data_IF_558055465681
#
_entry.id   IF_558055465681
#
_cell.length_a   1.000
_cell.length_b   1.000
_cell.length_c   1.000
_cell.angle_alpha   90.00
_cell.angle_beta   90.00
_cell.angle_gamma   90.00
#
_symmetry.space_group_name_H-M   'P 1'
#
loop_
_entity.id
_entity.type
_entity.pdbx_description
1 polymer ?
#
# COMPACT_ATOMS: atom_id res chain seq x y z
N UNK A 1 47.78 -45.55 14.15
CA UNK A 1 47.34 -44.92 12.95
C UNK A 1 45.96 -44.93 12.42
N UNK A 2 44.84 -45.37 13.34
CA UNK A 2 43.66 -45.13 12.34
C UNK A 2 43.14 -44.11 13.48
N UNK A 3 43.28 -43.44 13.98
CA UNK A 3 42.46 -42.44 14.85
C UNK A 3 42.36 -41.09 14.27
N UNK A 4 43.91 -40.90 13.67
CA UNK A 4 44.27 -39.19 12.90
C UNK A 4 43.18 -39.62 11.75
N UNK A 5 43.54 -40.42 10.82
CA UNK A 5 42.47 -40.20 9.96
C UNK A 5 41.10 -40.31 10.23
N UNK A 6 40.53 -40.95 11.24
CA UNK A 6 39.30 -41.00 11.85
C UNK A 6 39.02 -39.28 12.55
N UNK A 7 39.96 -38.73 12.85
CA UNK A 7 39.62 -36.87 13.11
C UNK A 7 39.58 -35.98 11.97
N UNK A 8 40.60 -36.32 11.18
CA UNK A 8 40.86 -35.65 9.50
C UNK A 8 39.78 -36.49 8.91
N UNK A 9 38.60 -37.54 8.86
CA UNK A 9 37.71 -37.33 8.22
C UNK A 9 36.42 -36.83 8.70
N UNK A 10 36.49 -36.52 9.96
CA UNK A 10 35.54 -35.82 10.64
C UNK A 10 35.53 -34.29 10.82
N UNK A 11 36.62 -34.02 10.93
CA UNK A 11 36.76 -32.00 10.57
C UNK A 11 36.62 -32.00 9.43
N UNK A 12 36.56 -32.65 8.75
CA UNK A 12 36.25 -32.58 7.07
C UNK A 12 34.73 -32.64 6.87
N UNK A 13 34.03 -34.00 7.74
CA UNK A 13 32.35 -33.60 7.40
C UNK A 13 31.77 -32.14 8.00
N UNK A 14 32.24 -31.90 9.20
CA UNK A 14 31.98 -30.56 10.31
C UNK A 14 32.34 -29.24 9.19
N UNK A 15 33.67 -29.50 8.15
CA UNK A 15 33.74 -28.54 7.68
C UNK A 15 32.98 -28.32 6.19
N UNK A 16 32.56 -29.58 5.85
CA UNK A 16 31.20 -29.52 4.93
C UNK A 16 30.04 -28.91 5.07
N UNK A 17 29.58 -29.40 6.83
CA UNK A 17 28.44 -29.66 7.28
C UNK A 17 28.17 -27.45 7.57
N UNK A 18 29.53 -27.36 8.20
CA UNK A 18 29.50 -25.69 8.24
C UNK A 18 29.43 -25.21 7.07
N UNK A 19 29.74 -25.32 5.58
CA UNK A 19 29.43 -24.41 4.22
C UNK A 19 28.07 -24.83 4.05
N UNK A 20 27.72 -25.76 4.50
CA UNK A 20 26.05 -26.05 4.23
C UNK A 20 25.25 -25.30 5.02
N UNK A 21 25.29 -24.86 5.93
CA UNK A 21 24.61 -24.23 7.36
C UNK A 21 24.95 -22.60 6.66
N UNK A 22 26.16 -22.37 6.10
CA UNK A 22 26.96 -20.88 5.87
C UNK A 22 25.42 -20.53 4.66
N UNK A 23 25.69 -21.22 3.76
CA UNK A 23 24.94 -20.94 2.49
C UNK A 23 23.61 -21.00 2.46
N UNK A 24 22.82 -21.92 3.47
CA UNK A 24 21.34 -22.18 3.74
C UNK A 24 21.16 -20.70 4.29
N UNK A 25 21.84 -20.08 5.25
CA UNK A 25 21.82 -19.11 5.97
C UNK A 25 21.57 -17.99 5.32
N UNK A 26 22.81 -17.45 4.38
CA UNK A 26 22.58 -16.99 3.35
C UNK A 26 21.62 -16.45 2.49
N UNK A 27 20.93 -17.62 1.75
CA UNK A 27 20.04 -17.97 1.05
C UNK A 27 18.62 -17.57 1.62
N UNK A 28 18.89 -17.60 3.21
CA UNK A 28 17.41 -17.51 4.17
C UNK A 28 17.24 -16.29 3.91
N UNK A 29 18.48 -15.27 4.05
CA UNK A 29 18.69 -14.45 4.92
C UNK A 29 17.96 -13.22 3.02
N UNK A 30 18.40 -13.43 1.97
CA UNK A 30 18.37 -13.02 0.57
C UNK A 30 16.32 -12.76 0.36
N UNK A 31 16.22 -13.94 0.82
CA UNK A 31 14.54 -14.13 0.81
C UNK A 31 13.60 -13.32 1.65
N UNK A 32 14.61 -13.43 3.41
CA UNK A 32 13.79 -12.01 3.48
C UNK A 32 13.88 -10.46 2.93
N UNK A 33 14.92 -10.50 2.68
CA UNK A 33 15.65 -9.00 2.24
C UNK A 33 14.35 -9.00 1.01
N UNK A 34 14.33 -10.25 0.31
CA UNK A 34 13.18 -9.50 -0.92
C UNK A 34 11.64 -9.59 -0.30
N UNK A 35 11.45 -10.17 0.97
CA UNK A 35 9.73 -9.53 1.75
C UNK A 35 10.22 -8.41 2.44
N UNK A 36 11.31 -8.05 2.68
CA UNK A 36 11.73 -6.53 3.59
C UNK A 36 11.54 -4.92 2.16
N UNK A 37 11.98 -5.63 0.96
CA UNK A 37 11.88 -4.62 -0.29
C UNK A 37 10.27 -4.12 -0.23
N UNK A 38 9.63 -5.31 -0.09
CA UNK A 38 7.75 -4.90 0.02
C UNK A 38 7.92 -3.84 0.71
N UNK A 39 8.02 -3.46 2.06
CA UNK A 39 8.16 -2.57 2.59
C UNK A 39 8.60 -1.37 2.19
N UNK A 40 10.04 -1.15 1.95
CA UNK A 40 10.87 -0.36 0.98
C UNK A 40 9.75 -0.06 0.27
N UNK A 41 9.36 -0.54 -0.70
CA UNK A 41 8.48 -0.03 -2.30
C UNK A 41 7.61 0.31 -1.52
N UNK A 42 6.30 0.76 -0.50
CA UNK A 42 5.32 0.71 -0.06
C UNK A 42 5.57 1.75 0.44
N UNK A 43 6.42 2.23 1.05
CA UNK A 43 7.08 3.51 1.68
C UNK A 43 7.04 4.48 0.49
N UNK A 44 8.29 4.16 -0.24
CA UNK A 44 8.00 4.98 -1.54
C UNK A 44 7.08 5.35 -2.24
N UNK A 45 6.33 4.43 -2.70
CA UNK A 45 5.26 4.65 -3.31
C UNK A 45 3.97 6.07 -2.33
N UNK A 46 4.31 5.58 -0.81
CA UNK A 46 3.54 6.62 0.21
C UNK A 46 3.76 8.07 0.31
N UNK A 47 5.46 7.96 -0.23
CA UNK A 47 6.12 8.99 -0.60
C UNK A 47 5.62 10.08 -1.68
N UNK A 48 5.92 9.18 -2.22
CA UNK A 48 5.11 10.08 -3.70
C UNK A 48 3.54 10.37 -3.96
N UNK A 49 2.85 9.82 -3.67
CA UNK A 49 1.54 9.77 -3.39
C UNK A 49 1.40 11.45 -2.79
N UNK A 50 2.34 11.21 -1.83
CA UNK A 50 1.91 12.71 -0.92
C UNK A 50 2.03 14.08 -1.52
N UNK A 51 2.99 13.63 -2.44
CA UNK A 51 3.28 14.95 -3.22
C UNK A 51 2.33 15.13 -4.49
N UNK A 52 1.91 14.28 -5.91
CA UNK A 52 0.94 13.77 -6.54
C UNK A 52 -0.69 14.53 -5.74
N UNK A 53 -0.96 13.49 -4.61
CA UNK A 53 -1.88 14.49 -3.74
C UNK A 53 -1.86 15.65 -3.82
N UNK A 54 -0.96 16.21 -2.83
CA UNK A 54 -0.27 18.03 -3.01
C UNK A 54 -0.45 18.72 -4.40
N UNK A 55 -0.27 18.04 -5.67
CA UNK A 55 -0.15 18.64 -6.72
C UNK A 55 -1.56 18.10 -7.71
N UNK A 56 -2.59 17.88 -6.93
CA UNK A 56 -3.42 16.54 -7.93
C UNK A 56 -2.79 16.41 -9.53
N UNK A 57 -1.59 15.56 -9.42
CA UNK A 57 -1.60 14.81 -10.68
C UNK A 57 -2.38 13.72 -10.38
N UNK A 58 -3.02 13.32 -11.35
CA UNK A 58 -4.74 12.51 -11.31
C UNK A 58 -3.59 11.12 -12.01
N UNK A 59 -2.50 11.85 -12.73
CA UNK A 59 -2.45 10.43 -13.45
C UNK A 59 -0.92 9.44 -12.51
N UNK A 60 -0.30 10.84 -12.13
CA UNK A 60 0.63 10.04 -11.20
C UNK A 60 0.02 9.41 -9.85
N UNK A 61 -1.02 10.01 -8.93
CA UNK A 61 -1.41 9.26 -8.28
C UNK A 61 -2.06 7.51 -9.04
N UNK A 62 -3.21 7.61 -10.38
CA UNK A 62 -3.19 6.35 -10.21
C UNK A 62 -2.34 5.20 -10.84
N UNK A 63 -1.02 5.62 -11.24
CA UNK A 63 0.19 4.55 -11.27
C UNK A 63 0.76 4.13 -9.87
N UNK A 64 0.37 4.88 -9.35
CA UNK A 64 1.29 4.98 -7.76
C UNK A 64 0.14 3.95 -6.93
N UNK A 65 -1.22 3.66 -7.49
CA UNK A 65 -2.13 2.51 -7.29
C UNK A 65 -1.85 1.68 -7.42
N UNK A 66 -1.68 1.57 -8.79
CA UNK A 66 -1.33 0.22 -9.97
C UNK A 66 0.25 -0.68 -9.25
N UNK A 67 1.24 0.68 -9.05
CA UNK A 67 2.52 0.21 -8.74
C UNK A 67 2.18 -0.65 -7.04
N UNK A 68 1.37 -0.11 -6.22
CA UNK A 68 0.91 -0.20 -5.15
C UNK A 68 0.08 -1.88 -5.08
N UNK A 69 -0.07 -1.95 -6.05
CA UNK A 69 -0.93 -3.48 -6.32
C UNK A 69 -0.05 -4.61 -6.83
N UNK A 70 0.52 -3.82 -7.28
CA UNK A 70 2.21 -4.85 -7.92
C UNK A 70 2.70 -5.42 -6.81
N UNK A 71 3.09 -4.07 -5.70
CA UNK A 71 4.13 -4.46 -5.08
C UNK A 71 3.13 -5.42 -3.50
N UNK A 72 2.12 -5.61 -3.78
CA UNK A 72 1.31 -6.48 -2.90
C UNK A 72 0.57 -7.61 -3.44
N UNK A 73 1.22 -7.62 -4.31
CA UNK A 73 0.27 -8.87 -5.07
C UNK A 73 0.44 -10.07 -4.54
N UNK A 74 -0.22 -11.00 -3.85
CA UNK A 74 -0.04 -11.96 -2.77
C UNK A 74 0.55 -13.16 -3.62
N UNK A 75 0.12 -13.41 -5.12
CA UNK A 75 0.48 -14.61 -5.93
C UNK A 75 2.16 -14.32 -6.82
N UNK A 76 2.37 -13.21 -6.55
CA UNK A 76 4.25 -12.81 -6.62
C UNK A 76 4.71 -12.96 -5.56
N UNK A 77 4.47 -12.74 -4.01
CA UNK A 77 4.95 -12.49 -3.03
C UNK A 77 5.07 -14.03 -2.64
N UNK A 78 4.08 -14.82 -2.41
CA UNK A 78 4.02 -16.43 -1.97
C UNK A 78 4.43 -17.17 -2.59
N UNK A 79 5.43 -17.42 -3.25
CA UNK A 79 6.50 -18.13 -3.56
C UNK A 79 7.60 -18.04 -2.92
N UNK A 80 7.79 -16.61 -2.53
CA UNK A 80 9.32 -16.07 -2.16
C UNK A 80 9.20 -16.43 -0.58
N UNK A 81 7.83 -16.13 0.26
CA UNK A 81 7.96 -16.99 1.51
C UNK A 81 7.66 -18.15 1.65
N UNK A 82 6.91 -18.76 0.75
CA UNK A 82 7.35 -20.13 0.63
C UNK A 82 8.58 -20.94 0.98
N UNK A 83 9.59 -20.04 0.30
CA UNK A 83 10.73 -20.45 0.16
C UNK A 83 11.58 -20.64 1.22
N UNK A 84 11.61 -19.09 1.75
CA UNK A 84 12.45 -18.52 3.28
C UNK A 84 11.62 -19.50 4.30
N UNK A 85 10.02 -19.52 4.23
CA UNK A 85 9.43 -20.29 5.49
C UNK A 85 10.01 -22.29 5.02
N UNK A 86 10.36 -22.72 4.06
CA UNK A 86 11.13 -24.02 3.99
C UNK A 86 12.82 -24.01 4.24
N UNK A 87 13.22 -22.64 3.75
CA UNK A 87 15.00 -22.73 4.36
C UNK A 87 15.32 -22.24 5.72
N UNK A 88 14.00 -21.82 6.25
CA UNK A 88 13.81 -21.36 7.45
C UNK A 88 13.69 -22.88 8.64
N UNK A 89 13.01 -23.46 8.07
CA UNK A 89 12.58 -24.96 8.81
C UNK A 89 14.00 -25.76 8.80
N UNK A 90 14.48 -25.74 7.65
CA UNK A 90 15.70 -26.17 7.28
C UNK A 90 16.98 -26.03 8.26
N UNK A 91 17.07 -24.55 8.26
CA UNK A 91 18.16 -23.86 8.62
C UNK A 91 18.32 -24.39 10.44
N UNK A 92 17.05 -24.33 10.75
CA UNK A 92 16.33 -24.46 12.58
C UNK A 92 16.43 -25.72 12.92
N UNK A 93 16.93 -26.91 11.91
CA UNK A 93 16.43 -28.21 11.87
C UNK A 93 14.86 -28.77 12.27
N UNK A 94 14.09 -27.57 12.03
CA UNK A 94 12.64 -27.99 12.35
C UNK A 94 12.03 -28.69 11.49
N UNK A 95 10.57 -28.62 11.77
CA UNK A 95 9.80 -29.76 10.71
C UNK A 95 9.20 -28.89 9.42
N UNK A 96 9.63 -29.47 8.23
CA UNK A 96 9.01 -28.35 6.68
C UNK A 96 7.42 -28.19 6.90
N UNK A 97 7.17 -27.39 6.53
CA UNK A 97 6.00 -26.52 6.58
C UNK A 97 5.26 -27.76 5.73
N UNK A 98 3.77 -28.18 5.89
CA UNK A 98 2.99 -28.87 5.26
C UNK A 98 2.49 -27.97 3.54
N UNK A 99 2.82 -29.22 2.64
CA UNK A 99 3.15 -28.52 1.27
C UNK A 99 1.42 -28.10 0.79
N UNK A 100 0.53 -28.96 1.52
CA UNK A 100 -0.71 -28.71 1.30
C UNK A 100 -1.22 -26.86 1.74
N UNK A 101 -0.47 -26.65 2.56
CA UNK A 101 -1.45 -25.21 3.58
C UNK A 101 -0.52 -24.26 2.88
N UNK A 102 1.50 -24.59 2.20
CA UNK A 102 1.95 -23.29 2.00
C UNK A 102 2.26 -22.83 0.58
N UNK A 103 1.54 -23.60 -0.37
CA UNK A 103 1.07 -23.53 -1.94
C UNK A 103 -0.01 -22.22 -1.89
N UNK A 104 -0.93 -21.77 -0.73
CA UNK A 104 -2.46 -20.98 -0.86
C UNK A 104 -2.31 -20.07 0.30
N UNK A 105 -2.63 -19.12 -0.04
CA UNK A 105 -3.26 -17.95 0.84
C UNK A 105 -4.51 -18.45 1.63
N UNK A 106 -4.60 -18.11 2.81
CA UNK A 106 -5.67 -18.45 2.89
C UNK A 106 -7.03 -17.30 3.08
N UNK A 107 -8.14 -17.36 2.97
CA UNK A 107 -9.46 -16.86 2.79
C UNK A 107 -9.45 -15.84 3.97
N UNK A 108 -9.26 -14.48 4.32
CA UNK A 108 -9.55 -14.46 5.14
C UNK A 108 -11.14 -13.56 5.26
N UNK A 109 -11.34 -13.92 6.24
CA UNK A 109 -13.03 -13.21 6.45
C UNK A 109 -12.80 -11.47 6.70
N UNK A 110 -14.17 -10.97 6.30
CA UNK A 110 -14.06 -10.20 6.18
C UNK A 110 -13.94 -8.99 7.04
N UNK A 111 -14.28 -9.39 8.48
CA UNK A 111 -13.96 -9.16 9.55
C UNK A 111 -12.88 -8.84 10.23
N UNK A 112 -12.02 -10.06 9.89
CA UNK A 112 -10.22 -9.79 9.92
C UNK A 112 -9.78 -9.01 9.08
N UNK A 113 -10.27 -8.72 7.94
CA UNK A 113 -9.32 -7.98 7.07
C UNK A 113 -9.57 -5.97 7.68
N UNK A 114 -8.77 -6.00 8.05
CA UNK A 114 -9.19 -4.68 9.31
C UNK A 114 -8.09 -3.42 8.80
N UNK A 115 -7.66 -3.53 7.32
CA UNK A 115 -7.29 -2.40 6.79
C UNK A 115 -8.22 -1.27 6.68
N UNK A 116 -7.69 0.11 6.34
CA UNK A 116 -8.49 0.88 6.69
C UNK A 116 -9.61 0.97 5.16
N UNK A 117 -11.02 1.35 5.08
CA UNK A 117 -11.67 1.61 3.79
C UNK A 117 -12.74 2.68 3.75
N UNK A 118 -12.34 3.56 2.46
CA UNK A 118 -13.45 4.90 2.55
C UNK A 118 -14.51 4.38 0.95
N UNK A 119 -15.61 4.54 1.36
CA UNK A 119 -16.62 4.20 0.10
C UNK A 119 -16.96 6.13 -0.10
N UNK A 120 -17.52 6.34 -1.18
CA UNK A 120 -17.92 7.84 -1.57
C UNK A 120 -19.13 7.84 -1.07
N UNK A 121 -19.77 6.81 -0.32
CA UNK A 121 -20.88 7.10 0.33
C UNK A 121 -20.63 7.63 1.73
N UNK A 122 -19.74 7.09 2.56
CA UNK A 122 -19.47 7.62 3.68
C UNK A 122 -18.74 9.15 3.70
N UNK A 123 -17.95 9.40 2.52
CA UNK A 123 -17.26 10.55 2.54
C UNK A 123 -18.66 11.56 1.78
N UNK A 124 -19.42 11.61 1.01
CA UNK A 124 -20.27 12.63 0.39
C UNK A 124 -20.77 13.23 1.76
N UNK A 125 -21.59 11.74 2.82
CA UNK A 125 -22.42 11.88 3.77
C UNK A 125 -21.75 12.77 4.84
N UNK A 126 -20.51 12.54 5.00
CA UNK A 126 -19.16 13.75 5.87
C UNK A 126 -19.22 14.75 5.75
N UNK A 127 -18.91 14.80 4.62
CA UNK A 127 -18.52 15.63 3.97
C UNK A 127 -19.82 17.07 4.12
N UNK A 128 -21.39 16.55 3.64
CA UNK A 128 -22.27 17.23 3.39
C UNK A 128 -22.92 17.79 5.02
N UNK A 129 -22.62 16.41 5.92
CA UNK A 129 -22.91 17.09 7.27
C UNK A 129 -21.95 17.73 7.69
N UNK A 130 -20.76 18.12 7.37
CA UNK A 130 -20.22 19.39 7.61
C UNK A 130 -20.04 20.78 7.32
N UNK A 131 -20.58 20.61 5.79
CA UNK A 131 -20.64 21.67 5.11
C UNK A 131 -22.40 22.46 5.95
N UNK A 132 -23.29 21.48 6.20
CA UNK A 132 -24.74 22.02 7.04
C UNK A 132 -24.44 22.72 8.47
N UNK A 133 -23.29 22.05 8.95
CA UNK A 133 -23.12 22.49 10.41
C UNK A 133 -22.08 23.89 9.41
N UNK A 134 -21.47 24.26 9.16
CA UNK A 134 -20.99 25.64 8.70
C UNK A 134 -21.76 26.56 7.94
N UNK A 135 -22.76 26.15 7.08
CA UNK A 135 -23.88 27.05 6.57
C UNK A 135 -24.79 27.25 7.36
N UNK A 136 -25.17 26.50 8.97
CA UNK A 136 -25.81 26.83 9.32
C UNK A 136 -25.10 27.85 10.68
N UNK A 137 -23.68 28.17 10.91
CA UNK A 137 -22.98 28.79 11.26
C UNK A 137 -23.23 30.10 10.57
N UNK A 138 -22.33 30.03 8.95
CA UNK A 138 -22.55 31.59 8.46
C UNK A 138 -23.99 32.24 8.16
N UNK A 139 -25.01 31.71 8.25
CA UNK A 139 -26.70 32.18 8.17
C UNK A 139 -26.85 32.59 9.86
N UNK A 140 -25.85 32.13 10.84
CA UNK A 140 -26.49 32.73 12.25
C UNK A 140 -25.61 34.47 12.50
N UNK A 141 -24.34 34.56 11.18
CA UNK A 141 -23.15 35.64 11.36
C UNK A 141 -24.04 37.00 10.53
N UNK A 142 -23.95 36.45 9.29
CA UNK A 142 -24.90 37.19 8.41
C UNK A 142 -26.31 37.11 8.41
N UNK A 143 -26.94 37.82 9.29
CA UNK A 143 -28.79 37.60 9.73
C UNK A 143 -29.66 39.31 9.85
N UNK A 144 -28.90 40.05 9.25
CA UNK A 144 -29.32 41.37 9.20
C UNK A 144 -29.43 41.48 7.22
N UNK A 145 -30.63 42.51 7.37
CA UNK A 145 -31.17 42.92 6.24
C UNK A 145 -29.73 43.62 5.58
N UNK A 146 -29.65 43.45 4.27
CA UNK A 146 -28.37 43.93 3.23
C UNK A 146 -27.01 43.52 3.69
N UNK A 147 -27.08 41.95 4.29
CA UNK A 147 -26.04 41.23 4.22
C UNK A 147 -25.74 40.06 3.10
N UNK A 148 -27.00 40.09 2.48
CA UNK A 148 -27.13 38.63 1.59
C UNK A 148 -26.14 38.27 0.31
N UNK A 149 -25.57 39.72 -0.57
CA UNK A 149 -24.42 39.14 -0.80
C UNK A 149 -23.47 38.70 -0.33
N UNK A 150 -22.81 39.10 0.84
CA UNK A 150 -21.50 38.56 1.83
C UNK A 150 -22.26 37.03 2.31
N UNK A 151 -23.09 36.65 2.58
CA UNK A 151 -23.50 35.69 2.57
C UNK A 151 -23.74 34.58 1.63
N UNK A 152 -23.88 34.63 0.60
CA UNK A 152 -23.82 33.66 -0.71
C UNK A 152 -22.55 33.88 -0.72
N UNK A 153 -21.93 34.65 -1.14
CA UNK A 153 -20.24 34.99 -1.22
C UNK A 153 -19.50 33.95 -0.13
N UNK A 154 -19.88 33.80 1.35
CA UNK A 154 -19.33 32.88 2.12
C UNK A 154 -19.61 31.73 2.38
N UNK A 155 -21.12 31.60 1.30
CA UNK A 155 -21.73 30.04 1.44
C UNK A 155 -20.87 29.66 0.34
N UNK A 156 -20.81 30.24 -0.89
CA UNK A 156 -19.91 29.43 -1.81
C UNK A 156 -18.51 29.27 -1.41
N UNK A 157 -17.59 30.03 -0.77
CA UNK A 157 -16.66 29.78 -0.63
C UNK A 157 -16.43 28.23 0.15
N UNK A 158 -17.78 28.20 1.57
CA UNK A 158 -17.30 26.60 2.07
C UNK A 158 -18.41 25.91 1.54
N UNK A 159 -18.77 25.84 0.08
CA UNK A 159 -19.07 25.02 -0.77
C UNK A 159 -17.70 24.42 -1.37
N UNK A 160 -16.95 25.44 -1.95
CA UNK A 160 -15.50 25.04 -2.25
C UNK A 160 -14.65 24.43 -1.50
N UNK A 161 -14.65 24.79 -0.23
CA UNK A 161 -13.97 24.29 0.83
C UNK A 161 -14.44 22.63 0.95
N UNK A 162 -15.25 22.27 0.98
CA UNK A 162 -16.30 21.20 1.55
C UNK A 162 -16.12 19.95 0.40
N UNK A 163 -15.58 20.79 -0.97
CA UNK A 163 -15.42 19.81 -2.34
C UNK A 163 -13.73 19.67 -1.81
N UNK A 164 -13.24 20.35 -1.94
CA UNK A 164 -11.23 20.83 -1.17
C UNK A 164 -10.97 19.53 -0.17
N UNK A 165 -11.73 19.66 0.64
CA UNK A 165 -11.49 18.87 1.90
C UNK A 165 -11.78 17.53 1.42
N UNK A 166 -13.18 16.86 0.58
CA UNK A 166 -13.28 15.75 0.17
C UNK A 166 -12.15 14.83 -0.78
N UNK A 167 -11.51 15.69 -1.64
CA UNK A 167 -10.58 15.33 -2.25
C UNK A 167 -9.28 14.91 -1.67
N UNK A 168 -8.82 16.18 -0.60
CA UNK A 168 -7.83 15.52 0.31
C UNK A 168 -7.92 14.62 1.56
N UNK A 169 -9.27 14.12 1.92
CA UNK A 169 -9.77 13.35 2.33
C UNK A 169 -9.82 11.95 1.98
N UNK A 170 -10.14 11.92 0.48
CA UNK A 170 -9.59 10.43 -0.50
C UNK A 170 -8.31 10.61 -0.59
N UNK A 171 -7.48 11.65 -0.71
CA UNK A 171 -6.11 11.26 -0.74
C UNK A 171 -5.47 10.82 0.08
N UNK A 172 -5.77 11.06 1.19
CA UNK A 172 -5.22 10.55 2.68
C UNK A 172 -5.33 9.13 2.86
N UNK A 173 -6.45 8.86 2.18
CA UNK A 173 -7.25 7.30 2.50
C UNK A 173 -5.96 6.50 2.00
N UNK A 174 -5.76 7.23 0.63
CA UNK A 174 -4.96 5.75 -0.36
C UNK A 174 -3.08 6.19 0.34
N UNK A 175 -2.64 6.91 1.33
CA UNK A 175 -1.55 7.17 2.27
C UNK A 175 -2.13 6.62 3.07
N UNK A 176 -3.11 6.51 3.99
CA UNK A 176 -3.81 5.57 4.68
C UNK A 176 -3.04 4.12 4.94
N UNK A 177 -3.56 3.28 3.90
CA UNK A 177 -2.98 2.21 3.21
C UNK A 177 -1.94 1.93 3.05
N UNK A 178 -1.34 3.16 2.61
CA UNK A 178 0.52 2.43 2.56
C UNK A 178 1.05 2.27 4.12
N UNK A 179 0.57 3.02 4.45
CA UNK A 179 0.80 3.01 6.15
C UNK A 179 0.66 1.91 7.49
N UNK A 180 -0.94 1.63 6.56
CA UNK A 180 -1.22 0.32 7.82
C UNK A 180 -0.89 -1.21 7.25
N UNK A 181 -0.10 -0.97 5.72
CA UNK A 181 0.90 -2.16 5.41
C UNK A 181 2.09 -1.99 5.64
N UNK A 182 2.59 -0.54 5.74
CA UNK A 182 4.24 -0.74 6.71
C UNK A 182 4.36 -0.79 8.20
N UNK A 183 3.39 -0.24 8.37
CA UNK A 183 3.57 -0.33 9.83
C UNK A 183 3.02 -1.17 10.92
N UNK A 184 2.19 -1.79 10.47
CA UNK A 184 1.28 -3.26 10.72
C UNK A 184 1.60 -4.31 10.04
N UNK A 185 1.41 -4.14 8.68
CA UNK A 185 1.73 -5.90 8.59
C UNK A 185 3.06 -6.41 7.75
N UNK A 186 3.74 -5.37 7.32
CA UNK A 186 5.12 -5.73 7.26
C UNK A 186 6.21 -6.43 8.39
N UNK A 187 6.32 -5.75 9.32
CA UNK A 187 6.69 -6.09 10.47
C UNK A 187 6.41 -7.44 10.76
N UNK A 188 5.10 -7.69 11.01
CA UNK A 188 4.62 -9.11 11.60
C UNK A 188 4.92 -10.08 10.38
N UNK A 189 4.84 -9.71 9.26
CA UNK A 189 5.05 -10.93 8.10
C UNK A 189 6.92 -10.88 8.30
N UNK A 190 7.46 -10.28 8.41
CA UNK A 190 9.24 -10.30 8.48
C UNK A 190 9.18 -11.14 9.93
N UNK A 191 8.64 -11.03 10.81
CA UNK A 191 8.71 -11.37 12.18
C UNK A 191 8.29 -13.04 11.81
N UNK A 192 6.82 -13.31 11.65
CA UNK A 192 6.37 -14.34 11.01
C UNK A 192 7.65 -15.61 10.51
N UNK A 193 8.07 -14.65 9.12
CA UNK A 193 8.18 -15.87 8.81
C UNK A 193 9.98 -16.02 9.34
N UNK A 194 10.74 -15.00 9.69
CA UNK A 194 12.14 -15.42 10.73
C UNK A 194 12.02 -16.69 11.53
N UNK A 195 11.01 -16.62 12.57
CA UNK A 195 10.23 -17.25 13.29
C UNK A 195 9.92 -18.63 13.16
N UNK A 196 9.65 -19.13 11.51
CA UNK A 196 8.79 -20.19 10.92
C UNK A 196 7.41 -20.15 11.52
N UNK A 197 7.22 -19.12 11.78
CA UNK A 197 5.07 -19.18 12.06
C UNK A 197 4.80 -19.25 10.45
N UNK A 198 4.21 -20.51 10.17
CA UNK A 198 3.82 -20.27 8.90
C UNK A 198 2.60 -20.09 8.81
N UNK A 199 1.93 -20.13 9.56
CA UNK A 199 0.16 -19.52 9.41
C UNK A 199 0.22 -18.39 9.62
N UNK A 200 0.75 -17.51 10.74
CA UNK A 200 0.99 -16.19 10.88
C UNK A 200 1.41 -15.16 9.39
N UNK A 201 2.56 -15.98 8.69
CA UNK A 201 2.80 -15.15 7.85
C UNK A 201 1.78 -15.48 6.41
N UNK A 202 1.48 -16.52 6.27
CA UNK A 202 0.27 -16.70 5.33
C UNK A 202 -0.78 -15.82 5.54
N UNK A 203 -1.30 -15.65 6.76
CA UNK A 203 -2.31 -14.99 7.24
C UNK A 203 -1.87 -13.22 6.85
N UNK A 204 -0.83 -12.95 7.44
CA UNK A 204 -0.22 -11.72 7.64
C UNK A 204 -0.12 -11.02 5.92
N UNK A 205 0.58 -12.24 4.74
CA UNK A 205 0.76 -12.37 3.48
C UNK A 205 -0.64 -12.12 2.36
N UNK A 206 -1.57 -12.23 2.72
CA UNK A 206 -3.22 -12.44 2.36
C UNK A 206 -3.75 -10.96 2.75
N UNK A 207 -3.29 -10.39 4.15
CA UNK A 207 -3.38 -9.17 4.65
C UNK A 207 -3.34 -8.21 3.82
N UNK A 208 -1.73 -8.61 3.46
CA UNK A 208 -1.25 -7.66 2.91
C UNK A 208 -1.77 -6.97 1.24
N UNK A 209 -2.18 -8.25 0.51
CA UNK A 209 -2.66 -9.03 -0.77
C UNK A 209 -4.17 -7.79 -1.01
N UNK A 210 -4.99 -8.22 0.36
CA UNK A 210 -6.28 -7.99 0.42
C UNK A 210 -6.07 -6.52 0.44
N UNK A 211 -5.14 -5.73 1.81
CA UNK A 211 -5.11 -4.14 1.88
C UNK A 211 -4.71 -3.84 0.52
N UNK A 212 -4.09 -4.61 -0.27
CA UNK A 212 -3.22 -4.17 -2.07
C UNK A 212 -4.61 -4.14 -2.87
N UNK A 213 -5.51 -4.85 -2.71
CA UNK A 213 -6.81 -4.60 -3.70
C UNK A 213 -7.83 -3.55 -3.29
N UNK A 214 -7.56 -2.67 -2.39
CA UNK A 214 -8.07 -1.91 -1.63
C UNK A 214 -7.52 -0.28 -2.55
N UNK A 215 -6.45 -0.50 -2.99
CA UNK A 215 -5.31 0.31 -3.36
C UNK A 215 -6.88 0.89 -4.80
N UNK A 216 -7.17 -0.01 -5.46
CA UNK A 216 -8.30 0.44 -6.67
C UNK A 216 -9.52 1.16 -6.41
N UNK A 217 -10.23 0.72 -5.63
CA UNK A 217 -11.44 0.72 -4.65
C UNK A 217 -11.38 2.41 -4.60
N UNK A 218 -10.20 2.70 -3.42
CA UNK A 218 -9.64 4.13 -2.86
C UNK A 218 -9.53 4.87 -3.94
N UNK A 219 -8.76 4.76 -4.86
CA UNK A 219 -8.29 5.43 -6.46
C UNK A 219 -9.72 6.09 -6.79
N UNK A 220 -10.45 5.37 -7.08
CA UNK A 220 -11.99 5.79 -7.61
C UNK A 220 -12.63 6.84 -6.75
N UNK A 221 -12.67 6.64 -5.71
CA UNK A 221 -13.07 7.43 -4.69
C UNK A 221 -12.17 8.91 -5.08
N UNK A 222 -11.02 8.57 -5.05
CA UNK A 222 -10.66 9.96 -4.86
C UNK A 222 -10.83 10.54 -6.58
N UNK A 223 -10.80 9.98 -7.14
CA UNK A 223 -10.95 10.10 -8.71
C UNK A 223 -12.37 11.15 -9.12
N UNK A 224 -13.27 10.85 -8.49
CA UNK A 224 -14.74 11.39 -8.26
C UNK A 224 -14.23 12.93 -7.35
N UNK A 225 -13.85 12.57 -6.19
CA UNK A 225 -13.94 13.85 -5.89
C UNK A 225 -13.28 14.78 -6.16
N UNK A 226 -11.67 14.55 -6.88
CA UNK A 226 -10.94 15.86 -7.72
C UNK A 226 -11.82 15.73 -8.52
N UNK A 227 -12.94 15.01 -9.73
CA UNK A 227 -13.60 15.52 -10.66
C UNK A 227 -14.28 16.75 -10.27
N UNK A 228 -14.84 16.63 -9.30
CA UNK A 228 -15.97 17.41 -8.72
C UNK A 228 -15.12 19.05 -8.18
N UNK A 229 -14.00 19.07 -7.32
CA UNK A 229 -13.59 20.11 -7.29
C UNK A 229 -12.64 20.35 -8.63
N UNK A 230 -12.28 19.97 -9.99
CA UNK A 230 -12.19 20.76 -11.06
C UNK A 230 -13.47 21.53 -11.96
N UNK A 231 -14.64 20.66 -11.45
CA UNK A 231 -15.77 21.22 -12.37
C UNK A 231 -15.95 22.51 -11.44
N UNK A 232 -15.93 22.71 -9.86
CA UNK A 232 -16.18 23.78 -9.79
C UNK A 232 -15.26 25.00 -9.74
N UNK A 233 -13.97 24.84 -9.64
CA UNK A 233 -13.19 25.72 -9.18
C UNK A 233 -11.82 25.32 -10.40
N UNK A 234 -11.73 25.40 -12.18
CA UNK A 234 -11.07 25.49 -13.03
C UNK A 234 -10.10 26.60 -12.86
N UNK A 235 -9.20 26.45 -12.04
CA UNK A 235 -7.81 27.30 -12.33
C UNK A 235 -6.80 26.09 -12.37
N UNK A 236 -6.06 26.74 -13.67
CA UNK A 236 -4.66 26.40 -14.13
C UNK A 236 -3.91 25.28 -13.08
N UNK A 237 -3.73 24.78 -12.67
CA UNK A 237 -2.98 23.89 -11.86
C UNK A 237 -1.62 23.84 -12.46
N UNK A 238 -0.53 23.46 -11.57
CA UNK A 238 0.51 24.56 -12.13
C UNK A 238 1.15 23.70 -13.47
N UNK A 239 2.65 24.55 -14.29
CA UNK A 239 2.98 24.62 -15.47
C UNK A 239 3.19 22.98 -15.51
N UNK A 240 1.98 22.44 -16.97
CA UNK A 240 1.95 21.42 -17.71
C UNK A 240 3.37 21.94 -18.47
N UNK A 241 4.43 21.24 -17.88
CA UNK A 241 5.39 21.19 -18.16
C UNK A 241 5.44 20.31 -20.01
N UNK A 242 5.19 21.55 -21.25
CA UNK A 242 5.19 21.11 -22.22
C UNK A 242 6.49 20.03 -22.89
N UNK A 243 5.81 18.96 -22.22
CA UNK A 243 6.62 17.66 -23.12
C UNK A 243 5.28 17.09 -24.48
N UNK A 244 5.47 17.32 -25.13
CA UNK A 244 4.40 16.81 -26.29
C UNK A 244 5.03 15.23 -26.08
N UNK A 245 3.57 14.52 -25.37
CA UNK A 245 4.13 13.15 -25.80
C UNK A 245 4.55 12.61 -27.12
N UNK A 246 6.01 12.09 -26.76
CA UNK A 246 6.30 11.65 -28.06
C UNK A 246 5.77 10.02 -28.43
N UNK A 247 3.99 9.62 -28.17
CA UNK A 247 3.75 8.68 -28.29
C UNK A 247 2.63 8.81 -29.80
N UNK A 248 3.12 9.76 -30.36
CA UNK A 248 2.75 9.99 -32.23
C UNK A 248 3.91 9.95 -33.02
N UNK A 249 4.90 8.95 -33.07
CA UNK A 249 5.67 8.42 -34.27
C UNK A 249 6.12 7.04 -34.05
N UNK A 250 4.97 6.22 -34.03
CA UNK A 250 4.76 4.77 -34.65
C UNK A 250 4.30 4.33 -35.34
N UNK A 251 2.54 5.27 -35.76
CA UNK A 251 1.95 4.99 -36.83
C UNK A 251 1.81 5.62 -37.77
N UNK A 252 2.49 5.29 -38.55
CA UNK A 252 2.43 6.17 -40.00
C UNK A 252 3.47 6.36 -40.95
N UNK A 253 4.41 5.50 -41.59
CA UNK A 253 5.66 5.16 -42.59
C UNK A 253 4.74 3.92 -42.84
N UNK A 254 4.36 3.88 -44.02
CA UNK A 254 4.52 2.72 -45.33
C UNK A 254 5.87 2.68 -45.92
#
# INVERSE_FOLDING_TARGET
MDLVAKLEHQVREADEAQQIADRLSEAFEELLDEIRQVCSTVSEIRFELDGYIADCDFEAVQRSTYELRGATDGDSLLPVLRQALMLQALRDGGMLPDLGVIEQLPELPAEELAHPTLTLEVLLRDSEKGFNEREASLRRIWCEEGEEADLEDALQDARAEAIRDRANRAGRHLMELCEYIIEELCPELEVSAENGNVMGALETLAAIDAAGREAGPAYKVYEVALSEKYKNSPHPLGVVDEHPTLFEISLGTR
#
